data_IF_887053151511
#
_entry.id   IF_887053151511
#
_cell.length_a   1.000
_cell.length_b   1.000
_cell.length_c   1.000
_cell.angle_alpha   90.00
_cell.angle_beta   90.00
_cell.angle_gamma   90.00
#
_symmetry.space_group_name_H-M   'P 1'
#
loop_
_entity.id
_entity.type
_entity.pdbx_description
1 polymer ?
#
# COMPACT_ATOMS: atom_id res chain seq x y z
N UNK A 1 9.68 -27.94 -12.38
CA UNK A 1 8.80 -26.71 -13.30
C UNK A 1 9.06 -25.26 -12.76
N UNK A 2 9.53 -24.45 -13.94
CA UNK A 2 10.11 -23.61 -13.98
C UNK A 2 10.53 -22.27 -12.88
N UNK A 3 11.70 -21.86 -12.62
CA UNK A 3 11.75 -20.82 -11.62
C UNK A 3 11.56 -19.51 -12.90
N UNK A 4 11.93 -18.46 -12.45
CA UNK A 4 11.72 -17.26 -12.83
C UNK A 4 11.45 -15.48 -12.12
N UNK A 5 12.20 -15.07 -11.14
CA UNK A 5 12.70 -14.19 -10.58
C UNK A 5 11.39 -14.47 -9.30
N UNK A 6 11.55 -14.68 -7.98
CA UNK A 6 11.34 -14.42 -6.95
C UNK A 6 12.08 -12.68 -6.74
N UNK A 7 11.36 -11.80 -7.43
CA UNK A 7 11.34 -10.36 -7.55
C UNK A 7 11.76 -9.94 -6.08
N UNK A 8 12.44 -9.86 -5.48
CA UNK A 8 13.44 -8.97 -3.66
C UNK A 8 12.88 -7.67 -4.37
N UNK A 9 11.77 -7.27 -4.19
CA UNK A 9 11.17 -6.04 -4.03
C UNK A 9 11.74 -5.64 -2.83
N UNK A 10 13.00 -4.43 -3.21
CA UNK A 10 13.30 -3.79 -2.02
C UNK A 10 12.50 -2.66 -1.77
N UNK A 11 11.61 -2.85 -0.13
CA UNK A 11 11.00 -2.37 -0.04
C UNK A 11 11.51 -0.95 0.56
N UNK A 12 11.02 0.01 0.68
CA UNK A 12 11.79 1.55 1.02
C UNK A 12 11.91 1.14 2.79
N UNK A 13 12.82 1.52 3.08
CA UNK A 13 13.10 2.44 4.54
C UNK A 13 12.23 3.48 4.76
N UNK A 14 12.46 4.44 4.20
CA UNK A 14 11.87 5.44 4.33
C UNK A 14 11.10 6.36 3.24
N UNK A 15 9.99 6.81 3.01
CA UNK A 15 9.06 7.50 1.74
C UNK A 15 10.40 8.41 0.75
N UNK A 16 10.13 8.16 -0.39
CA UNK A 16 11.44 8.62 -0.99
C UNK A 16 10.98 10.07 -1.36
N UNK A 17 11.74 11.47 -1.31
CA UNK A 17 11.87 12.48 -1.42
C UNK A 17 11.13 12.75 -3.03
N UNK A 18 10.12 13.58 -2.96
CA UNK A 18 9.27 14.07 -4.70
C UNK A 18 8.42 13.20 -5.09
N UNK A 19 7.76 12.17 -4.49
CA UNK A 19 6.85 11.38 -4.79
C UNK A 19 5.46 12.50 -5.02
N UNK A 20 4.89 12.76 -5.88
CA UNK A 20 3.86 13.66 -6.19
C UNK A 20 2.32 12.91 -5.99
N UNK A 21 1.90 13.44 -4.46
CA UNK A 21 0.72 12.78 -3.98
C UNK A 21 -0.39 13.93 -3.72
N UNK A 22 -1.70 13.89 -4.33
CA UNK A 22 -2.56 14.70 -3.69
C UNK A 22 -3.25 14.46 -2.65
N UNK A 23 -3.76 15.20 -1.80
CA UNK A 23 -4.13 15.42 -0.63
C UNK A 23 -5.11 14.17 -0.36
N UNK A 24 -6.02 13.97 -1.36
CA UNK A 24 -6.78 13.15 -0.66
C UNK A 24 -6.15 11.28 -1.42
N UNK A 25 -5.42 11.57 -1.98
CA UNK A 25 -4.65 9.89 -1.96
C UNK A 25 -3.65 10.01 -0.61
N UNK A 26 -2.89 10.87 -0.29
CA UNK A 26 -2.15 10.88 1.52
C UNK A 26 -3.26 10.63 2.57
N UNK A 27 -4.52 11.28 2.48
CA UNK A 27 -5.48 10.27 3.25
C UNK A 27 -6.20 9.24 3.28
N UNK A 28 -6.10 8.52 1.97
CA UNK A 28 -6.17 7.53 1.82
C UNK A 28 -5.45 6.48 2.77
N UNK A 29 -4.03 6.26 2.41
CA UNK A 29 -2.90 5.63 2.75
C UNK A 29 -2.61 6.02 4.34
N UNK A 30 -3.27 7.18 4.95
CA UNK A 30 -3.23 7.39 6.17
C UNK A 30 -4.37 6.74 6.99
N UNK A 31 -5.62 6.34 6.30
CA UNK A 31 -6.58 5.70 6.61
C UNK A 31 -6.54 4.28 6.48
N UNK A 32 -5.61 3.74 5.83
CA UNK A 32 -4.97 2.29 5.52
C UNK A 32 -4.38 1.96 6.77
N UNK A 33 -3.25 3.22 7.14
CA UNK A 33 -2.37 2.94 7.87
C UNK A 33 -2.82 2.64 9.33
N UNK A 34 -4.26 3.54 9.88
CA UNK A 34 -4.68 3.31 10.66
C UNK A 34 -5.73 1.88 10.93
N UNK A 35 -5.97 1.15 9.62
CA UNK A 35 -6.68 -0.09 9.39
C UNK A 35 -5.97 -1.07 9.89
N UNK A 36 -4.71 -0.92 9.22
CA UNK A 36 -3.29 -2.01 9.83
C UNK A 36 -3.26 -1.80 11.14
N UNK A 37 -3.17 -1.19 11.93
CA UNK A 37 -2.74 -0.99 13.12
C UNK A 37 -3.75 -1.08 13.82
N UNK A 38 -5.38 -0.56 13.69
CA UNK A 38 -6.57 -1.42 14.44
C UNK A 38 -7.06 -2.89 14.55
N UNK A 39 -6.75 -3.49 13.27
CA UNK A 39 -6.90 -4.86 13.27
C UNK A 39 -6.27 -5.83 12.38
N UNK A 40 -5.55 -7.06 12.95
CA UNK A 40 -5.45 -8.07 12.01
C UNK A 40 -5.96 -8.15 11.02
N UNK A 41 -5.22 -8.37 9.55
CA UNK A 41 -5.44 -9.37 8.65
C UNK A 41 -5.35 -10.35 8.29
N UNK A 42 -5.78 -11.52 8.51
CA UNK A 42 -4.90 -12.80 7.54
C UNK A 42 -5.61 -13.22 6.51
N UNK A 43 -5.83 -12.50 5.72
CA UNK A 43 -6.31 -13.35 4.36
C UNK A 43 -6.45 -11.58 3.75
N UNK A 44 -5.98 -11.83 2.09
CA UNK A 44 -5.75 -10.60 1.03
C UNK A 44 -6.68 -9.95 0.39
N UNK A 45 -7.80 -11.00 0.86
CA UNK A 45 -9.19 -10.67 -0.10
C UNK A 45 -9.97 -9.05 0.57
N UNK A 46 -9.76 -9.93 2.29
CA UNK A 46 -10.28 -8.73 2.67
C UNK A 46 -9.96 -7.47 2.75
N UNK A 47 -8.53 -7.52 3.00
CA UNK A 47 -7.71 -6.41 3.06
C UNK A 47 -7.72 -5.67 1.80
N UNK A 48 -7.81 -6.22 0.32
CA UNK A 48 -7.90 -5.64 -0.83
C UNK A 48 -9.22 -4.67 -0.72
N UNK A 49 -10.09 -5.47 -0.31
CA UNK A 49 -11.61 -5.00 -0.91
C UNK A 49 -11.88 -3.59 -0.04
N UNK A 50 -11.04 -3.48 1.75
CA UNK A 50 -11.11 -2.61 2.85
C UNK A 50 -10.31 -1.05 1.99
N UNK A 51 -9.32 -1.81 1.41
CA UNK A 51 -8.54 -0.58 0.89
C UNK A 51 -9.15 -0.23 -0.53
N UNK A 52 -9.89 -0.77 -1.10
CA UNK A 52 -10.47 -0.52 -2.29
C UNK A 52 -11.60 0.51 -2.47
N UNK A 53 -12.96 -0.29 -0.67
CA UNK A 53 -14.06 0.97 -0.20
C UNK A 53 -13.21 2.21 0.48
N UNK A 54 -12.29 2.45 1.22
CA UNK A 54 -11.65 3.51 1.70
C UNK A 54 -10.95 4.44 0.31
N UNK A 55 -10.61 3.88 -0.64
CA UNK A 55 -10.42 4.69 -1.94
C UNK A 55 -11.41 5.02 -2.46
N UNK A 56 -12.69 4.47 -2.69
CA UNK A 56 -13.81 5.24 -3.50
C UNK A 56 -14.61 6.11 -2.53
N UNK A 57 -14.49 5.64 -0.90
CA UNK A 57 -15.25 6.90 -0.07
C UNK A 57 -14.55 7.90 -0.04
N UNK A 58 -13.26 8.05 -0.53
CA UNK A 58 -12.38 9.13 0.07
C UNK A 58 -12.46 10.02 -1.67
N UNK A 59 -13.34 9.57 -2.56
CA UNK A 59 -13.42 10.17 -4.20
C UNK A 59 -12.31 9.92 -4.99
N UNK A 60 -11.21 8.71 -4.53
CA UNK A 60 -9.81 8.07 -5.21
C UNK A 60 -10.14 7.08 -6.00
N UNK A 61 -9.83 7.63 -7.29
CA UNK A 61 -9.98 6.31 -8.02
C UNK A 61 -9.12 4.95 -7.45
N UNK A 62 -9.64 3.76 -7.32
CA UNK A 62 -8.52 3.03 -7.06
C UNK A 62 -7.34 2.25 -7.52
N UNK A 63 -7.46 2.79 -8.83
CA UNK A 63 -6.26 2.36 -10.06
C UNK A 63 -5.24 3.50 -9.14
N UNK A 64 -5.87 4.57 -8.65
CA UNK A 64 -4.83 6.03 -8.73
C UNK A 64 -4.07 5.92 -7.03
N UNK A 65 -5.11 5.35 -6.24
CA UNK A 65 -4.60 4.97 -4.82
C UNK A 65 -3.66 3.84 -4.89
N UNK A 66 -3.63 2.93 -5.56
CA UNK A 66 -2.40 1.35 -5.65
C UNK A 66 -1.50 1.94 -6.29
N UNK A 67 -1.15 2.66 -7.47
CA UNK A 67 0.04 3.45 -7.98
C UNK A 67 0.66 4.20 -6.93
N UNK A 68 -0.17 4.81 -5.88
CA UNK A 68 0.21 5.82 -4.39
C UNK A 68 0.94 5.30 -3.56
N UNK A 69 0.55 4.06 -3.21
CA UNK A 69 0.71 3.05 -2.17
C UNK A 69 1.90 2.28 -2.77
N UNK A 70 2.03 1.66 -4.25
CA UNK A 70 3.68 1.53 -4.75
C UNK A 70 4.65 2.48 -4.53
N UNK A 71 4.53 3.82 -4.82
CA UNK A 71 5.43 4.84 -4.88
C UNK A 71 5.37 4.94 -3.58
N UNK A 72 5.15 5.15 -2.85
CA UNK A 72 5.48 4.96 -0.93
C UNK A 72 6.71 3.64 -0.79
N UNK A 73 5.54 2.35 -1.06
CA UNK A 73 6.70 1.59 -0.52
C UNK A 73 7.41 1.02 -1.37
N UNK A 74 7.54 1.26 -3.27
CA UNK A 74 8.87 0.43 -3.88
C UNK A 74 9.54 1.55 -4.42
N UNK A 75 8.95 2.83 -4.55
CA UNK A 75 9.36 3.80 -5.83
C UNK A 75 9.09 3.55 -6.99
N UNK A 76 8.08 2.93 -7.14
CA UNK A 76 7.66 2.30 -8.29
C UNK A 76 6.08 2.32 -8.99
N UNK A 77 5.49 2.30 -9.80
CA UNK A 77 4.37 2.80 -10.48
C UNK A 77 2.84 1.38 -9.91
N UNK A 78 3.52 0.75 -10.23
CA UNK A 78 3.44 -1.03 -10.31
C UNK A 78 3.91 -1.66 -9.82
N UNK A 79 3.44 -2.82 -8.75
CA UNK A 79 3.96 -4.18 -8.15
C UNK A 79 3.15 -5.47 -8.05
N UNK A 80 3.47 -6.28 -7.01
CA UNK A 80 2.58 -7.28 -6.85
C UNK A 80 1.24 -6.97 -5.97
N UNK A 81 0.14 -8.10 -5.86
CA UNK A 81 -1.00 -7.47 -5.52
C UNK A 81 -0.45 -7.18 -3.88
N UNK A 82 -1.02 -5.64 -4.22
CA UNK A 82 -0.84 -4.83 -2.78
C UNK A 82 -1.03 -5.96 -1.22
N UNK A 83 -2.53 -6.26 -1.12
CA UNK A 83 -2.81 -6.84 -0.44
C UNK A 83 -1.78 -8.00 0.37
N UNK A 84 -1.73 -8.38 -0.37
CA UNK A 84 -0.93 -9.39 -0.44
C UNK A 84 0.35 -9.79 0.14
N UNK A 85 0.91 -8.56 -0.73
CA UNK A 85 2.18 -7.71 -0.38
C UNK A 85 2.76 -7.28 0.80
N UNK A 86 1.59 -6.43 1.59
CA UNK A 86 0.97 -5.71 2.67
C UNK A 86 1.57 -6.84 4.14
N UNK A 87 0.52 -8.29 3.27
CA UNK A 87 0.56 -8.91 4.67
C UNK A 87 2.34 -9.75 4.51
N UNK A 88 2.81 -10.12 3.60
CA UNK A 88 3.95 -10.53 3.31
C UNK A 88 4.98 -9.43 4.02
N UNK A 89 4.73 -8.22 4.14
CA UNK A 89 5.60 -7.48 5.08
C UNK A 89 5.39 -7.14 6.66
N UNK A 90 4.41 -7.40 6.90
CA UNK A 90 4.09 -6.96 8.29
C UNK A 90 3.06 -5.58 8.35
N UNK A 91 1.80 -5.50 8.56
CA UNK A 91 1.35 -4.36 8.86
C UNK A 91 1.88 -3.22 9.53
N UNK A 92 2.71 -3.26 10.32
CA UNK A 92 3.06 -2.53 11.57
C UNK A 92 4.58 -1.66 10.46
N UNK A 93 5.10 -2.23 9.58
CA UNK A 93 6.23 -1.97 8.72
C UNK A 93 5.47 -0.76 7.60
N UNK A 94 4.39 -1.43 6.89
CA UNK A 94 3.52 -0.39 5.79
C UNK A 94 2.62 0.82 6.42
N UNK A 95 2.44 0.52 7.70
CA UNK A 95 1.55 1.47 8.18
C UNK A 95 2.43 2.90 8.74
N UNK A 96 3.85 2.08 9.07
CA UNK A 96 4.72 3.70 9.39
C UNK A 96 4.78 4.17 7.60
N UNK A 97 4.99 3.69 6.48
CA UNK A 97 5.51 4.23 5.74
C UNK A 97 4.33 5.05 5.19
N UNK A 98 3.42 4.57 5.08
CA UNK A 98 2.00 5.44 4.77
C UNK A 98 1.49 6.46 5.92
N UNK A 99 1.56 6.45 7.10
CA UNK A 99 2.01 7.72 7.64
C UNK A 99 2.44 8.98 7.41
N UNK A 100 3.84 8.41 6.56
CA UNK A 100 4.66 9.24 6.92
C UNK A 100 4.39 10.31 5.66
N UNK A 101 3.38 9.95 4.33
CA UNK A 101 3.44 11.29 3.74
C UNK A 101 2.84 12.30 3.73
#
# INVERSE_FOLDING_TARGET
KYGGDDARYAVQDTVQQGINLSQQQKEVLHRVADLLLSMEFSDDVALHEAMYHLAKDAGVLPKDFFRAAYLVLLNKERGPRLASFILALGSERVAKLFSAV
#
